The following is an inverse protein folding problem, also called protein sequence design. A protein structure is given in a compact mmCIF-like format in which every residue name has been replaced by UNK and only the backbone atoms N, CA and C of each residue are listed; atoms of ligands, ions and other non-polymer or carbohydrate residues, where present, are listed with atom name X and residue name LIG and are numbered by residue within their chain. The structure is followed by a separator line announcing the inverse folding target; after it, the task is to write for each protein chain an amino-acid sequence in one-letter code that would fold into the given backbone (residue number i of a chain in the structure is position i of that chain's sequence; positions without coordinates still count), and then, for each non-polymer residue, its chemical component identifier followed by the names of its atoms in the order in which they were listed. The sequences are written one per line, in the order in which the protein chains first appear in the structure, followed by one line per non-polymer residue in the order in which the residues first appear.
data_IF_234996090448
#
_entry.id   IF_234996090448
#
_cell.length_a   1.000
_cell.length_b   1.000
_cell.length_c   1.000
_cell.angle_alpha   90.00
_cell.angle_beta   90.00
_cell.angle_gamma   90.00
#
_symmetry.space_group_name_H-M   'P 1'
#
loop_
_entity.id
_entity.type
_entity.pdbx_description
1 polymer ?
#
# COMPACT_ATOMS: atom_id res chain seq x y z
N UNK A 1 0.04 29.88 -1.41
CA UNK A 1 -0.19 28.72 -0.97
C UNK A 1 0.32 28.60 0.36
N UNK A 2 -0.83 28.50 1.08
CA UNK A 2 -0.10 28.09 2.55
C UNK A 2 0.32 27.00 2.81
N UNK A 3 1.31 26.58 3.56
CA UNK A 3 2.00 25.11 3.93
C UNK A 3 1.12 24.90 4.99
N UNK A 4 0.28 24.43 4.30
CA UNK A 4 -0.52 22.85 5.75
C UNK A 4 0.47 22.17 6.67
N UNK A 5 0.53 22.80 7.99
CA UNK A 5 1.31 22.18 8.70
C UNK A 5 0.72 20.82 9.48
N UNK A 6 1.34 19.89 9.05
CA UNK A 6 0.30 18.46 9.80
C UNK A 6 1.14 18.65 11.26
N UNK A 7 0.17 17.80 12.09
CA UNK A 7 0.49 18.07 13.68
C UNK A 7 1.32 17.02 13.92
N UNK A 8 0.97 15.44 13.39
CA UNK A 8 1.90 14.64 13.81
C UNK A 8 1.98 14.20 11.87
N UNK A 9 2.61 13.53 12.40
CA UNK A 9 2.96 12.07 10.63
C UNK A 9 3.19 10.76 11.12
N UNK A 10 2.61 9.91 10.77
CA UNK A 10 2.56 8.16 11.15
C UNK A 10 2.98 8.10 9.77
N UNK A 11 4.02 7.02 9.80
CA UNK A 11 4.93 6.47 8.72
C UNK A 11 3.93 4.89 8.77
N UNK A 12 3.35 4.36 7.84
CA UNK A 12 2.43 3.27 7.37
C UNK A 12 2.93 2.38 6.50
N UNK A 13 3.99 2.29 6.71
CA UNK A 13 5.20 1.78 5.62
C UNK A 13 5.61 0.59 5.95
N UNK A 14 5.30 -1.06 5.38
CA UNK A 14 6.14 -1.99 5.80
C UNK A 14 7.60 -1.70 5.81
N UNK A 15 8.77 -2.27 6.60
CA UNK A 15 10.20 -2.85 5.92
C UNK A 15 10.29 -3.32 4.70
N UNK A 16 11.27 -2.91 3.89
CA UNK A 16 11.11 -3.89 2.91
C UNK A 16 13.00 -4.22 3.30
N UNK A 17 12.91 -5.75 2.74
CA UNK A 17 13.92 -7.29 3.65
C UNK A 17 14.00 -7.32 5.10
N UNK A 18 12.63 -6.78 6.01
CA UNK A 18 12.44 -7.63 7.17
C UNK A 18 11.06 -7.90 7.06
N UNK A 19 9.94 -6.88 7.11
CA UNK A 19 8.78 -7.73 7.38
C UNK A 19 7.87 -7.81 6.31
N UNK A 20 8.01 -6.88 5.07
CA UNK A 20 7.19 -7.43 3.66
C UNK A 20 7.40 -8.33 3.53
N UNK A 21 6.07 -8.53 2.91
CA UNK A 21 5.58 -10.34 2.53
C UNK A 21 5.87 -10.54 0.74
N UNK A 22 6.76 -11.37 0.71
CA UNK A 22 6.51 -11.86 -1.41
C UNK A 22 5.53 -12.15 -1.48
N UNK A 23 4.57 -12.08 -2.44
CA UNK A 23 3.12 -12.83 -2.92
C UNK A 23 3.77 -14.21 -3.56
N UNK A 24 3.26 -15.58 -2.90
CA UNK A 24 3.99 -16.46 -3.60
C UNK A 24 4.31 -17.21 -5.09
N UNK A 25 5.48 -17.15 -5.82
CA UNK A 25 5.93 -17.06 -6.85
C UNK A 25 6.68 -15.79 -7.15
N UNK A 26 6.57 -14.67 -7.06
CA UNK A 26 7.00 -13.32 -6.95
C UNK A 26 8.09 -13.24 -6.36
N UNK A 27 8.66 -11.78 -7.10
CA UNK A 27 10.55 -11.74 -7.26
C UNK A 27 10.73 -11.01 -5.90
N UNK A 28 11.16 -11.88 -4.83
CA UNK A 28 11.43 -11.24 -3.41
C UNK A 28 12.20 -10.46 -3.33
N UNK A 29 12.37 -9.00 -2.27
CA UNK A 29 13.07 -8.33 -1.65
C UNK A 29 14.53 -8.39 -2.06
N UNK A 30 15.36 -7.63 -2.70
CA UNK A 30 17.28 -8.45 -2.57
C UNK A 30 18.09 -7.05 -2.83
N UNK A 31 18.75 -6.45 -1.28
CA UNK A 31 19.77 -5.69 -1.54
C UNK A 31 21.26 -6.71 -1.77
N UNK A 32 21.74 -6.35 -2.71
CA UNK A 32 23.34 -6.69 -3.26
C UNK A 32 23.85 -5.13 -3.21
N UNK A 33 24.98 -5.44 -2.08
CA UNK A 33 26.32 -4.89 -2.14
C UNK A 33 27.65 -4.81 -3.35
N UNK A 34 27.13 -3.99 -4.67
CA UNK A 34 27.74 -3.85 -5.10
C UNK A 34 29.54 -3.57 -5.22
N UNK A 35 29.19 -2.62 -4.65
CA UNK A 35 30.55 -1.90 -4.56
C UNK A 35 30.81 -1.40 -2.61
N UNK A 36 31.39 -2.18 -2.03
CA UNK A 36 31.85 -1.70 -0.11
C UNK A 36 32.47 -0.18 -0.31
N UNK A 37 32.76 0.33 1.11
CA UNK A 37 33.67 1.52 1.40
C UNK A 37 34.89 0.51 1.62
N UNK A 38 34.55 -0.92 2.14
CA UNK A 38 36.15 -1.27 2.33
C UNK A 38 36.88 -1.39 0.73
N UNK A 39 36.45 -2.04 -0.17
CA UNK A 39 37.07 -1.70 -1.62
C UNK A 39 36.99 -0.37 -2.09
N UNK A 40 36.43 0.24 -2.32
CA UNK A 40 36.28 1.52 -2.86
C UNK A 40 37.53 2.63 -1.70
N UNK A 41 37.47 2.88 -0.34
CA UNK A 41 37.37 3.71 0.00
C UNK A 41 36.85 4.89 0.04
N UNK A 42 35.50 4.87 -0.44
CA UNK A 42 34.77 5.83 -0.53
C UNK A 42 33.50 6.01 -0.09
N UNK A 43 32.45 4.79 -1.05
CA UNK A 43 30.99 4.54 -0.73
C UNK A 43 30.53 2.87 -0.57
N UNK A 44 29.34 2.80 -0.24
CA UNK A 44 28.89 1.72 -0.25
C UNK A 44 27.57 2.03 -1.70
N UNK A 45 27.62 1.11 -2.41
CA UNK A 45 26.58 1.11 -3.77
C UNK A 45 26.11 -0.20 -3.68
N UNK A 46 24.26 0.14 -3.94
CA UNK A 46 23.57 -1.09 -3.61
C UNK A 46 22.98 -1.60 -5.14
N UNK A 47 22.74 -2.42 -5.49
CA UNK A 47 21.62 -3.42 -6.46
C UNK A 47 20.49 -3.07 -5.63
N UNK A 48 19.29 -2.73 -6.05
CA UNK A 48 18.26 -3.21 -5.44
C UNK A 48 16.99 -4.22 -6.60
N UNK A 49 16.88 -5.53 -6.55
CA UNK A 49 15.82 -5.90 -7.12
C UNK A 49 14.46 -6.67 -5.84
N UNK A 50 13.20 -5.95 -6.79
CA UNK A 50 12.14 -5.86 -5.90
C UNK A 50 10.65 -6.15 -7.18
N UNK A 51 9.67 -6.63 -6.95
CA UNK A 51 8.48 -6.37 -7.61
C UNK A 51 7.40 -5.18 -7.04
N UNK A 52 7.54 -4.48 -8.17
CA UNK A 52 6.64 -3.75 -7.84
C UNK A 52 5.45 -3.47 -6.31
N UNK A 53 5.25 -4.84 -6.69
CA UNK A 53 4.14 -5.09 -5.66
C UNK A 53 5.10 -5.24 -4.18
N UNK A 54 5.72 -4.64 -3.96
CA UNK A 54 6.73 -5.36 -2.97
C UNK A 54 6.26 -4.22 -1.93
N UNK A 55 6.14 -4.92 -0.26
CA UNK A 55 5.63 -3.91 0.44
C UNK A 55 4.16 -2.87 0.47
N UNK A 56 4.49 -1.43 1.07
CA UNK A 56 3.15 -0.72 1.14
C UNK A 56 3.75 -0.16 -0.66
N UNK A 57 2.73 -0.01 -1.16
CA UNK A 57 2.73 0.44 -2.84
C UNK A 57 1.67 0.59 -3.54
N UNK A 58 1.58 1.09 -4.76
CA UNK A 58 0.36 2.05 -5.37
C UNK A 58 0.26 0.89 -6.83
N UNK A 59 -0.79 0.09 -6.87
CA UNK A 59 -1.29 -0.41 -8.27
C UNK A 59 -1.88 0.42 -9.33
N UNK A 60 -1.31 1.07 -10.21
CA UNK A 60 -2.07 1.36 -11.30
C UNK A 60 -2.91 0.63 -12.38
N UNK A 61 -3.92 0.91 -13.07
CA UNK A 61 -4.44 -0.13 -14.07
C UNK A 61 -4.10 -0.96 -14.83
N UNK A 62 -2.64 -0.66 -15.41
CA UNK A 62 -1.51 -1.33 -16.18
C UNK A 62 -1.38 -2.60 -15.73
N UNK A 63 -1.34 -3.26 -14.46
CA UNK A 63 -1.20 -3.89 -13.73
C UNK A 63 -2.12 -5.27 -13.99
N UNK A 64 -3.66 -5.02 -14.22
CA UNK A 64 -4.33 -6.09 -14.67
C UNK A 64 -5.11 -5.78 -16.42
N UNK A 65 -5.03 -4.23 -16.66
CA UNK A 65 -5.81 -4.45 -17.79
C UNK A 65 -4.58 -3.64 -18.89
N UNK A 66 -4.50 -4.56 -20.14
CA UNK A 66 -3.59 -4.37 -21.16
C UNK A 66 -4.28 -2.82 -21.68
N UNK A 67 -2.64 -2.12 -21.81
CA UNK A 67 -2.66 -0.50 -21.99
C UNK A 67 -3.36 0.43 -21.53
N UNK A 68 -4.07 -0.14 -20.42
CA UNK A 68 -4.10 0.64 -19.63
C UNK A 68 -3.23 1.95 -18.65
N UNK A 69 -3.48 2.80 -18.43
CA UNK A 69 -3.11 4.17 -17.61
C UNK A 69 -1.47 3.38 -16.72
N UNK A 70 -0.52 3.78 -16.57
CA UNK A 70 1.02 3.35 -15.91
C UNK A 70 0.99 4.16 -14.97
N UNK A 71 1.24 4.26 -14.12
CA UNK A 71 1.53 5.13 -12.93
C UNK A 71 1.50 6.26 -12.70
N UNK A 72 3.24 6.68 -13.58
CA UNK A 72 3.56 7.83 -14.54
C UNK A 72 2.98 8.61 -15.14
N UNK A 73 1.46 7.77 -15.80
CA UNK A 73 0.54 8.88 -16.07
C UNK A 73 -0.40 9.65 -15.44
N UNK A 74 -0.49 8.93 -14.22
CA UNK A 74 -1.77 10.24 -13.21
C UNK A 74 -0.51 11.40 -12.44
N UNK A 75 -1.29 12.35 -12.54
CA UNK A 75 -1.03 13.83 -11.80
C UNK A 75 -0.85 13.06 -10.51
N UNK A 76 0.44 14.23 -9.61
CA UNK A 76 0.99 13.88 -8.49
C UNK A 76 -0.09 13.81 -7.42
N UNK A 77 -1.07 14.65 -7.50
CA UNK A 77 -2.03 15.58 -6.60
C UNK A 77 -3.18 14.11 -6.51
N UNK A 78 -3.26 13.51 -7.27
CA UNK A 78 -4.22 12.32 -6.87
C UNK A 78 -3.14 11.16 -5.79
N UNK A 79 -2.44 11.11 -5.63
CA UNK A 79 -2.13 10.39 -4.74
C UNK A 79 -1.32 11.24 -2.99
N UNK A 80 -1.97 12.36 -3.29
CA UNK A 80 -1.70 13.41 -2.09
C UNK A 80 -3.08 13.76 -1.44
N UNK A 81 -3.84 13.15 -0.79
CA UNK A 81 -4.81 12.90 -0.45
C UNK A 81 -5.86 13.62 1.01
N UNK A 82 -6.71 13.81 1.27
CA UNK A 82 -7.28 13.93 2.39
C UNK A 82 -7.64 12.01 2.79
N UNK A 83 -7.45 11.47 4.13
CA UNK A 83 -8.29 10.71 4.00
C UNK A 83 -9.03 10.20 5.38
N UNK A 84 -10.06 9.04 4.98
CA UNK A 84 -10.32 8.46 6.44
C UNK A 84 -9.69 6.65 6.64
N UNK A 85 -9.16 7.64 8.00
CA UNK A 85 -9.02 5.81 8.59
C UNK A 85 -10.48 5.00 9.09
N UNK A 86 -10.56 4.11 8.50
CA UNK A 86 -11.43 3.43 9.22
C UNK A 86 -11.32 1.88 9.10
N UNK A 87 -11.84 1.98 10.77
CA UNK A 87 -11.60 0.59 11.42
C UNK A 87 -12.53 -0.67 10.76
N UNK A 88 -12.40 -1.64 10.46
CA UNK A 88 -13.03 -2.66 9.94
C UNK A 88 -13.08 -3.63 11.41
N UNK A 89 -14.04 -4.12 11.36
CA UNK A 89 -14.60 -5.34 12.70
C UNK A 89 -14.80 -6.70 11.83
N UNK A 90 -14.93 -6.99 10.58
CA UNK A 90 -15.00 -8.26 9.79
C UNK A 90 -13.48 -8.42 9.79
N UNK A 91 -13.23 -9.86 10.16
CA UNK A 91 -11.91 -10.39 10.23
C UNK A 91 -11.64 -11.03 9.07
N UNK A 92 -12.21 -10.78 7.77
CA UNK A 92 -12.47 -11.76 6.43
C UNK A 92 -12.71 -10.82 5.15
N UNK A 93 -13.66 -10.26 5.75
CA UNK A 93 -14.40 -9.09 4.51
C UNK A 93 -14.80 -7.94 4.74
N UNK A 94 -14.28 -6.81 3.86
CA UNK A 94 -14.96 -5.50 4.51
C UNK A 94 -16.18 -5.32 3.55
N UNK A 95 -17.05 -5.48 4.12
CA UNK A 95 -18.70 -5.21 3.95
C UNK A 95 -18.94 -4.26 3.11
N UNK A 96 -20.46 -3.60 2.51
CA UNK A 96 -21.14 -2.18 2.15
C UNK A 96 -21.04 -1.85 3.39
N UNK A 97 -21.69 -2.39 4.31
CA UNK A 97 -22.61 -2.22 5.87
C UNK A 97 -21.55 -1.35 6.81
N UNK A 98 -20.25 -1.72 6.68
CA UNK A 98 -19.14 -0.88 7.20
C UNK A 98 -18.69 0.41 6.63
N UNK A 99 -19.32 0.81 5.29
CA UNK A 99 -19.14 1.73 4.68
C UNK A 99 -19.83 3.17 4.76
N UNK A 100 -21.31 2.47 4.60
CA UNK A 100 -22.82 3.14 4.50
C UNK A 100 -23.08 4.29 5.48
N UNK A 101 -22.42 4.30 6.35
CA UNK A 101 -22.27 4.87 7.95
C UNK A 101 -21.34 6.24 7.26
N UNK A 102 -20.24 6.39 6.87
CA UNK A 102 -19.34 7.31 6.99
C UNK A 102 -19.59 8.27 5.19
N UNK A 103 -18.97 9.30 5.98
CA UNK A 103 -19.65 10.90 5.69
C UNK A 103 -18.08 10.78 4.41
N UNK A 104 -18.59 10.33 3.32
CA UNK A 104 -17.26 10.14 2.26
C UNK A 104 -17.40 11.68 1.26
N UNK A 105 -16.85 12.35 1.17
CA UNK A 105 -16.65 13.43 -0.10
C UNK A 105 -15.81 12.89 -1.84
N UNK A 106 -16.19 13.57 -2.49
CA UNK A 106 -15.13 13.20 -3.23
C UNK A 106 -14.01 13.77 -3.64
N UNK A 107 -13.22 12.70 -3.94
CA UNK A 107 -11.45 13.18 -3.63
C UNK A 107 -10.91 12.93 -2.72
N UNK A 108 -11.22 12.54 -1.36
CA UNK A 108 -10.92 11.74 -0.03
C UNK A 108 -10.78 10.37 -0.67
N UNK A 109 -9.69 9.86 0.48
CA UNK A 109 -9.26 8.54 0.35
C UNK A 109 -9.67 7.29 1.82
N UNK A 110 -9.85 6.09 1.32
CA UNK A 110 -10.43 6.01 2.67
C UNK A 110 -8.95 4.71 2.69
N UNK A 111 -8.63 4.18 4.14
CA UNK A 111 -7.86 3.50 4.26
C UNK A 111 -8.52 2.64 5.72
N UNK A 112 -8.59 1.03 5.04
CA UNK A 112 -9.19 0.47 5.98
C UNK A 112 -8.25 0.19 7.02
N UNK A 113 -8.03 -0.27 8.32
CA UNK A 113 -7.48 -0.31 9.24
C UNK A 113 -8.19 -2.09 9.50
N UNK A 114 -7.90 -2.91 8.95
CA UNK A 114 -8.29 -4.15 9.31
C UNK A 114 -8.04 -5.44 10.04
N UNK A 115 -7.90 -6.52 10.59
CA UNK A 115 -7.34 -8.00 11.15
C UNK A 115 -5.70 -7.93 10.67
N UNK A 116 -5.55 -7.32 9.20
CA UNK A 116 -4.23 -7.77 8.48
C UNK A 116 -3.20 -6.98 9.38
N UNK A 117 -3.61 -5.61 9.78
CA UNK A 117 -2.70 -5.13 10.53
C UNK A 117 -2.66 -5.11 11.95
N UNK A 118 -3.92 -5.17 12.39
CA UNK A 118 -3.82 -5.47 14.31
C UNK A 118 -3.29 -6.72 14.60
N UNK A 119 -3.30 -8.13 13.90
CA UNK A 119 -3.21 -9.00 13.96
C UNK A 119 -1.17 -9.24 13.65
N UNK A 120 -0.84 -8.11 13.26
CA UNK A 120 0.76 -8.27 12.31
C UNK A 120 0.59 -8.98 11.33
N UNK A 121 -0.36 -9.71 10.54
CA UNK A 121 -0.18 -10.46 9.32
C UNK A 121 0.16 -9.69 8.13
N UNK A 122 0.43 -8.04 8.36
CA UNK A 122 1.10 -7.34 7.40
C UNK A 122 2.68 -7.43 7.36
N UNK A 123 3.42 -7.27 8.44
CA UNK A 123 4.28 -7.34 9.00
C UNK A 123 5.84 -8.16 9.28
N UNK A 124 4.38 -9.46 9.14
CA UNK A 124 5.38 -10.81 10.07
C UNK A 124 5.97 -11.59 8.87
N UNK A 125 6.75 -11.16 7.72
CA UNK A 125 7.10 -11.66 6.40
C UNK A 125 6.66 -13.01 6.09
N UNK A 126 5.38 -13.35 6.45
CA UNK A 126 4.84 -14.71 5.83
C UNK A 126 3.32 -14.32 5.33
N UNK A 127 3.39 -14.74 4.03
CA UNK A 127 1.64 -14.68 3.57
C UNK A 127 1.25 -15.57 3.74
N UNK A 128 -0.33 -15.21 3.87
CA UNK A 128 -1.43 -16.09 4.39
C UNK A 128 -2.36 -15.72 3.83
N UNK A 129 -3.25 -16.70 3.05
CA UNK A 129 -4.41 -16.59 1.91
C UNK A 129 -5.61 -16.18 3.17
N UNK A 130 -5.44 -16.01 4.67
CA UNK A 130 -6.94 -15.46 5.29
C UNK A 130 -6.54 -14.04 5.67
N UNK A 131 -5.90 -13.23 4.56
CA UNK A 131 -6.10 -11.92 4.86
C UNK A 131 -6.91 -11.17 4.52
N UNK A 132 -7.99 -9.85 5.30
CA UNK A 132 -9.11 -9.03 5.26
C UNK A 132 -9.19 -8.74 3.63
N UNK A 133 -10.20 -8.61 3.14
CA UNK A 133 -10.14 -8.04 1.63
C UNK A 133 -11.41 -6.87 1.41
N UNK A 134 -11.23 -6.33 0.51
CA UNK A 134 -12.84 -5.51 0.12
C UNK A 134 -13.01 -5.96 -0.72
N UNK A 135 -14.99 -6.68 -0.71
CA UNK A 135 -15.82 -7.11 -1.13
C UNK A 135 -16.09 -6.19 -2.75
N UNK A 136 -16.32 -6.86 -3.99
CA UNK A 136 -16.64 -6.45 -5.29
C UNK A 136 -18.35 -5.24 -4.92
N UNK A 137 -18.51 -5.95 -4.27
CA UNK A 137 -20.32 -4.67 -3.27
C UNK A 137 -19.45 -3.40 -2.40
N UNK A 138 -18.95 -3.68 -1.96
CA UNK A 138 -18.06 -2.88 -1.08
C UNK A 138 -17.08 -1.86 -1.99
N UNK A 139 -16.67 -2.42 -2.79
CA UNK A 139 -15.93 -1.46 -4.22
C UNK A 139 -16.60 -1.04 -4.83
N UNK A 140 -17.89 -1.30 -5.60
CA UNK A 140 -18.64 -0.51 -5.88
C UNK A 140 -19.47 0.38 -5.58
N UNK A 141 -19.70 0.24 -3.80
CA UNK A 141 -20.07 1.33 -3.35
C UNK A 141 -19.06 2.70 -3.10
N UNK A 142 -18.04 1.97 -3.33
CA UNK A 142 -17.11 3.44 -2.87
C UNK A 142 -17.03 4.59 -4.61
N UNK A 143 -17.01 3.22 -5.71
CA UNK A 143 -17.06 4.24 -6.78
C UNK A 143 -18.53 5.03 -7.12
N UNK A 144 -19.18 4.67 -6.51
CA UNK A 144 -20.72 5.07 -6.41
C UNK A 144 -20.71 6.29 -5.78
N UNK A 145 -20.10 6.97 -4.94
CA UNK A 145 -19.77 7.59 -3.58
C UNK A 145 -18.83 8.63 -4.10
N UNK A 146 -18.09 8.31 -5.25
CA UNK A 146 -16.84 9.33 -6.05
C UNK A 146 -16.10 10.32 -4.92
#
# INVERSE_FOLDING_TARGET
MASQMYKEIYDISVLLGGEEIAFPGDTPYCRDLVVTIEQSGICDVSRLTLSSHAGTHLDAPSHQIKSAKSIDQYPLERFILPAHVVQIEDKELIKPAELERLDIREGEALLFRTDNSASGRCVNGVFSEKFVYLSAEAADLCVERR
#
